data_IF_236743091567
#
_entry.id   IF_236743091567
#
_cell.length_a   1.000
_cell.length_b   1.000
_cell.length_c   1.000
_cell.angle_alpha   90.00
_cell.angle_beta   90.00
_cell.angle_gamma   90.00
#
_symmetry.space_group_name_H-M   'P 1'
#
loop_
_entity.id
_entity.type
_entity.pdbx_description
1 polymer ?
#
# COMPACT_ATOMS: atom_id res chain seq x y z
N UNK A 1 23.86 -49.87 15.76
CA UNK A 1 23.06 -49.45 14.69
C UNK A 1 21.52 -49.32 14.83
N UNK A 2 20.91 -48.80 14.42
CA UNK A 2 19.42 -48.36 13.60
C UNK A 2 18.41 -48.91 15.60
N UNK A 3 17.46 -47.97 14.96
CA UNK A 3 16.88 -46.86 14.31
C UNK A 3 15.26 -47.17 15.00
N UNK A 4 15.29 -45.92 15.91
CA UNK A 4 13.66 -45.37 16.27
C UNK A 4 12.63 -45.21 15.05
N UNK A 5 11.72 -46.16 14.59
CA UNK A 5 10.69 -46.46 14.05
C UNK A 5 9.18 -45.49 14.46
N UNK A 6 9.39 -44.16 13.80
CA UNK A 6 8.10 -43.41 13.69
C UNK A 6 7.16 -44.00 13.19
N UNK A 7 5.85 -43.58 13.58
CA UNK A 7 4.46 -44.32 12.83
C UNK A 7 4.22 -43.44 11.68
N UNK A 8 3.73 -43.52 10.92
CA UNK A 8 3.16 -42.84 9.38
C UNK A 8 2.04 -41.91 10.08
N UNK A 9 2.33 -40.43 9.64
CA UNK A 9 1.00 -39.90 9.17
C UNK A 9 0.65 -39.59 7.70
N UNK A 10 -1.19 -39.47 7.59
CA UNK A 10 -1.56 -38.33 6.62
C UNK A 10 -2.30 -39.14 5.44
N UNK A 11 -3.33 -39.95 6.28
CA UNK A 11 -4.79 -39.46 5.12
C UNK A 11 -4.68 -38.40 4.24
N UNK A 12 -4.64 -38.33 3.00
CA UNK A 12 -5.31 -37.36 2.41
C UNK A 12 -6.08 -38.53 1.46
N UNK A 13 -7.57 -37.95 1.27
CA UNK A 13 -8.68 -37.88 0.45
C UNK A 13 -8.22 -37.20 -0.85
N UNK A 14 -7.66 -38.23 -1.74
CA UNK A 14 -7.74 -38.32 -3.35
C UNK A 14 -8.52 -38.93 -4.17
N UNK A 15 -9.91 -37.88 -4.25
CA UNK A 15 -11.01 -37.46 -5.51
C UNK A 15 -10.26 -37.88 -6.86
N UNK A 16 -9.87 -38.93 -7.42
CA UNK A 16 -9.27 -38.30 -8.48
C UNK A 16 -10.53 -38.87 -9.35
N UNK A 17 -11.25 -37.89 -9.62
CA UNK A 17 -12.39 -37.86 -10.89
C UNK A 17 -12.04 -37.20 -12.41
N UNK A 18 -11.37 -37.29 -12.78
CA UNK A 18 -11.74 -36.65 -14.68
C UNK A 18 -10.97 -37.65 -15.46
N UNK A 19 -11.87 -38.85 -16.17
CA UNK A 19 -12.40 -38.31 -17.45
C UNK A 19 -11.80 -38.49 -18.50
N UNK A 20 -11.96 -39.71 -19.40
CA UNK A 20 -11.32 -40.56 -20.75
C UNK A 20 -11.28 -39.63 -21.35
N UNK A 21 -10.09 -39.96 -22.00
CA UNK A 21 -9.05 -40.24 -23.56
C UNK A 21 -10.66 -40.26 -24.65
N UNK A 22 -10.61 -39.18 -25.56
CA UNK A 22 -11.39 -39.25 -26.54
C UNK A 22 -10.66 -38.49 -27.66
N UNK A 23 -9.81 -39.24 -28.27
CA UNK A 23 -9.14 -38.87 -29.97
C UNK A 23 -9.87 -37.73 -30.79
N UNK A 24 -8.34 -37.58 -31.29
CA UNK A 24 -7.86 -36.41 -32.10
C UNK A 24 -8.43 -36.78 -33.54
N UNK A 25 -9.33 -35.28 -34.45
CA UNK A 25 -9.42 -35.17 -35.84
C UNK A 25 -9.39 -33.66 -36.03
N UNK A 26 -8.53 -33.45 -37.06
CA UNK A 26 -7.91 -32.08 -37.74
C UNK A 26 -8.80 -31.89 -39.31
N UNK A 27 -9.69 -30.80 -38.80
CA UNK A 27 -10.17 -30.43 -40.28
C UNK A 27 -9.75 -29.08 -40.34
N UNK A 28 -9.37 -28.86 -41.50
CA UNK A 28 -8.36 -27.38 -41.86
C UNK A 28 -10.19 -26.56 -42.48
N UNK A 29 -10.28 -25.19 -42.15
CA UNK A 29 -10.56 -24.36 -42.79
C UNK A 29 -10.94 -23.20 -42.29
N UNK A 30 -10.45 -21.99 -42.28
CA UNK A 30 -10.60 -20.35 -41.64
C UNK A 30 -11.94 -19.71 -42.12
N UNK A 31 -12.99 -19.58 -41.11
CA UNK A 31 -13.83 -18.68 -41.56
C UNK A 31 -13.71 -17.29 -40.37
N UNK A 32 -13.48 -16.07 -41.20
CA UNK A 32 -13.84 -14.62 -40.34
C UNK A 32 -15.28 -14.41 -40.00
N UNK A 33 -15.58 -14.67 -38.98
CA UNK A 33 -16.80 -13.06 -38.42
C UNK A 33 -16.67 -12.96 -37.20
N UNK A 34 -16.62 -12.15 -36.59
CA UNK A 34 -17.23 -11.22 -35.98
C UNK A 34 -18.52 -11.44 -35.21
N UNK A 35 -17.25 -12.38 -33.80
CA UNK A 35 -18.31 -11.91 -32.58
C UNK A 35 -17.88 -10.84 -32.05
N UNK A 36 -18.10 -10.03 -31.82
CA UNK A 36 -18.51 -9.03 -30.84
C UNK A 36 -19.20 -9.36 -29.56
N UNK A 37 -18.31 -9.15 -28.34
CA UNK A 37 -19.28 -9.09 -27.19
C UNK A 37 -18.78 -10.68 -26.63
N UNK A 38 -18.68 -10.30 -25.43
CA UNK A 38 -17.89 -10.98 -24.05
C UNK A 38 -17.93 -9.72 -23.01
N UNK A 39 -18.64 -9.60 -22.31
CA UNK A 39 -18.18 -8.51 -21.18
C UNK A 39 -17.44 -8.26 -20.03
N UNK A 40 -15.95 -7.61 -20.90
CA UNK A 40 -15.37 -6.94 -19.36
C UNK A 40 -16.68 -5.53 -19.38
N UNK A 41 -17.74 -5.79 -18.47
CA UNK A 41 -17.75 -4.30 -18.00
C UNK A 41 -16.91 -3.37 -17.71
N UNK A 42 -17.20 -2.13 -17.42
CA UNK A 42 -16.30 -0.97 -17.23
C UNK A 42 -16.07 -1.32 -15.38
N UNK A 43 -14.84 -1.98 -15.54
CA UNK A 43 -14.45 -2.07 -14.15
C UNK A 43 -14.41 -0.75 -13.70
N UNK A 44 -15.00 -0.18 -13.15
CA UNK A 44 -15.56 1.21 -12.30
C UNK A 44 -13.83 1.53 -12.07
N UNK A 45 -13.62 2.31 -13.24
CA UNK A 45 -12.43 2.80 -13.22
C UNK A 45 -12.32 3.99 -12.32
N UNK A 46 -12.48 3.88 -10.92
CA UNK A 46 -12.21 5.37 -9.78
C UNK A 46 -10.58 5.61 -10.52
N UNK A 47 -11.01 6.46 -11.86
CA UNK A 47 -10.20 7.44 -11.77
C UNK A 47 -9.29 8.05 -10.67
N UNK A 48 -8.34 7.74 -9.53
CA UNK A 48 -7.65 7.88 -8.74
C UNK A 48 -7.15 8.75 -9.56
N UNK A 49 -7.70 9.96 -9.21
CA UNK A 49 -7.04 11.17 -9.51
C UNK A 49 -5.47 11.23 -8.90
N UNK A 50 -4.18 10.89 -9.68
CA UNK A 50 -3.23 11.07 -9.40
C UNK A 50 -2.58 11.93 -8.39
N UNK A 51 -2.76 11.59 -7.36
CA UNK A 51 -3.01 12.58 -6.29
C UNK A 51 -1.05 12.38 -5.31
N UNK A 52 -0.49 13.83 -4.90
CA UNK A 52 0.57 13.53 -3.82
C UNK A 52 0.60 12.90 -2.67
N UNK A 53 0.74 11.86 -2.47
CA UNK A 53 1.36 10.63 -1.55
C UNK A 53 2.64 10.58 -1.49
N UNK A 54 2.46 9.97 0.38
CA UNK A 54 3.96 9.56 0.82
C UNK A 54 4.26 8.42 0.08
N UNK A 55 5.43 8.14 0.21
CA UNK A 55 6.38 7.17 -0.84
C UNK A 55 6.66 6.24 0.29
N UNK A 56 6.04 5.06 0.18
CA UNK A 56 5.88 3.89 1.78
C UNK A 56 7.68 3.17 1.02
N UNK A 57 8.05 3.22 0.39
CA UNK A 57 9.28 2.21 0.17
C UNK A 57 10.58 3.33 1.02
N UNK A 58 10.31 4.98 1.24
CA UNK A 58 11.13 5.94 1.93
C UNK A 58 10.45 5.88 2.91
N UNK A 59 10.00 5.05 3.73
CA UNK A 59 9.41 5.37 5.06
C UNK A 59 10.30 5.62 6.01
N UNK A 60 10.97 4.57 5.98
CA UNK A 60 12.21 4.55 7.22
C UNK A 60 13.06 5.83 7.33
N UNK A 61 13.59 6.45 5.81
CA UNK A 61 14.39 7.78 6.19
C UNK A 61 13.48 9.28 6.32
N UNK A 62 11.86 8.84 5.75
CA UNK A 62 11.12 10.21 6.53
C UNK A 62 10.62 9.82 8.15
N UNK A 63 10.63 8.66 8.39
CA UNK A 63 10.39 8.57 9.90
C UNK A 63 11.82 9.12 11.08
N UNK A 64 12.71 9.07 10.01
CA UNK A 64 14.21 9.28 10.96
C UNK A 64 14.37 10.94 10.69
N UNK A 65 14.09 11.38 9.71
CA UNK A 65 14.19 12.79 9.62
C UNK A 65 12.85 13.78 10.05
N UNK A 66 11.94 13.20 9.88
CA UNK A 66 10.48 13.61 10.84
C UNK A 66 11.08 13.77 12.31
N UNK A 67 11.38 12.83 13.26
CA UNK A 67 12.12 12.22 14.66
C UNK A 67 12.89 13.38 15.01
N UNK A 68 13.99 13.94 13.68
CA UNK A 68 15.23 14.90 14.51
C UNK A 68 14.08 16.48 14.18
N UNK A 69 13.57 16.30 13.36
CA UNK A 69 12.72 17.56 13.22
C UNK A 69 11.71 17.96 14.88
N UNK A 70 11.79 16.96 15.08
CA UNK A 70 10.34 16.87 16.76
C UNK A 70 11.07 16.36 17.33
N UNK A 71 12.06 16.06 17.92
CA UNK A 71 13.11 15.87 18.71
C UNK A 71 13.82 17.33 19.15
N UNK A 72 14.20 18.52 18.41
CA UNK A 72 14.20 19.67 18.37
C UNK A 72 13.02 20.66 18.80
N UNK A 73 11.62 19.85 18.61
CA UNK A 73 10.94 21.02 19.05
C UNK A 73 10.18 20.63 20.75
N UNK A 74 9.70 21.52 20.98
CA UNK A 74 9.16 21.44 22.40
C UNK A 74 8.16 20.85 22.51
N UNK A 75 7.58 19.91 21.64
CA UNK A 75 6.74 19.35 21.36
C UNK A 75 6.78 18.17 22.36
N UNK A 76 6.00 17.78 23.57
CA UNK A 76 5.73 16.73 24.73
C UNK A 76 6.04 15.01 23.49
N UNK A 77 7.24 14.41 23.64
CA UNK A 77 7.61 12.84 23.07
C UNK A 77 6.63 12.23 23.46
N UNK A 78 5.65 12.09 23.67
CA UNK A 78 4.40 11.17 23.67
C UNK A 78 3.16 11.49 22.51
N UNK A 79 3.00 13.23 22.70
CA UNK A 79 2.34 13.90 21.74
C UNK A 79 3.06 13.01 20.25
N UNK A 80 4.38 13.75 20.29
CA UNK A 80 4.74 13.56 19.20
C UNK A 80 4.78 12.09 18.18
N UNK A 81 4.78 11.18 18.83
CA UNK A 81 5.08 9.73 18.14
C UNK A 81 3.62 9.42 17.73
N UNK A 82 2.33 10.06 18.59
CA UNK A 82 1.08 9.56 18.39
C UNK A 82 1.03 10.95 16.71
N UNK A 83 1.35 11.87 17.36
CA UNK A 83 1.36 13.18 15.89
C UNK A 83 1.91 12.55 14.31
N UNK A 84 3.14 11.77 14.60
CA UNK A 84 4.16 11.31 13.27
C UNK A 84 2.96 10.05 12.93
N UNK A 85 2.76 9.10 13.64
CA UNK A 85 1.76 8.43 13.46
C UNK A 85 0.43 8.30 12.64
N UNK A 86 0.13 9.71 12.74
CA UNK A 86 -1.34 10.26 12.44
C UNK A 86 -1.42 11.00 11.10
N UNK A 87 0.12 11.53 10.98
CA UNK A 87 0.84 12.36 9.67
C UNK A 87 1.35 11.27 8.79
N UNK A 88 1.91 10.09 8.99
CA UNK A 88 2.04 8.92 8.31
C UNK A 88 0.64 8.57 7.40
N UNK A 89 -0.13 8.16 8.52
CA UNK A 89 -1.42 7.69 8.08
C UNK A 89 -1.69 8.38 7.01
N UNK A 90 -2.66 9.77 7.33
CA UNK A 90 -2.52 10.76 6.33
C UNK A 90 -2.12 11.07 5.18
N UNK A 91 -0.46 11.01 5.19
CA UNK A 91 0.22 10.93 4.29
C UNK A 91 0.18 9.79 3.36
N UNK A 92 -0.03 9.05 3.83
CA UNK A 92 0.30 7.43 3.02
C UNK A 92 -1.01 7.13 2.49
N UNK A 93 -2.18 7.42 3.08
CA UNK A 93 -3.14 6.57 2.38
C UNK A 93 -4.18 7.51 1.95
N UNK A 94 -4.42 8.60 2.44
CA UNK A 94 -5.23 9.64 1.93
C UNK A 94 -4.41 10.94 0.84
N UNK A 95 -3.85 11.67 1.32
CA UNK A 95 -2.38 12.37 0.30
C UNK A 95 -1.92 13.43 1.34
N UNK A 96 -0.51 13.98 0.76
CA UNK A 96 0.20 14.66 2.04
C UNK A 96 -0.49 16.29 2.23
N UNK A 97 -1.61 16.55 1.28
CA UNK A 97 -1.97 17.81 1.53
C UNK A 97 -2.92 17.43 2.91
N UNK A 98 -3.55 16.55 2.99
CA UNK A 98 -4.47 16.47 4.35
C UNK A 98 -3.22 16.47 5.30
N UNK A 99 -2.57 15.56 5.48
CA UNK A 99 -1.19 15.33 6.13
C UNK A 99 -0.47 17.10 6.47
N UNK A 100 -0.34 18.17 5.73
CA UNK A 100 -0.29 19.15 5.90
C UNK A 100 -1.11 20.20 6.64
N UNK A 101 -2.52 19.97 6.03
CA UNK A 101 -3.67 20.50 6.97
C UNK A 101 -4.00 20.35 8.63
N UNK A 102 -3.16 18.97 8.43
CA UNK A 102 -3.37 18.44 10.17
C UNK A 102 -1.80 19.30 10.85
N UNK A 103 -0.74 18.74 10.31
CA UNK A 103 -0.03 19.61 10.52
C UNK A 103 -0.29 21.56 10.79
N UNK A 104 -1.15 21.97 10.47
CA UNK A 104 -1.62 23.51 10.43
C UNK A 104 -2.18 23.33 11.63
N UNK A 105 -2.86 22.62 12.03
CA UNK A 105 -4.00 22.41 13.45
C UNK A 105 -3.27 22.50 14.74
N UNK A 106 -1.92 21.90 14.28
CA UNK A 106 -1.23 21.44 15.77
C UNK A 106 -0.28 23.31 15.68
N UNK A 107 -0.24 23.65 14.88
CA UNK A 107 0.33 25.21 14.72
C UNK A 107 -0.40 26.39 15.64
N UNK A 108 -1.96 25.83 15.10
CA UNK A 108 -2.68 26.62 15.54
C UNK A 108 -3.34 26.43 17.16
N UNK A 109 -2.84 25.07 17.38
CA UNK A 109 -2.92 25.26 18.78
C UNK A 109 -1.74 25.18 19.96
N UNK A 110 -0.85 25.49 19.31
CA UNK A 110 0.73 26.21 19.62
C UNK A 110 1.22 25.27 20.04
N UNK A 111 1.22 23.84 19.80
CA UNK A 111 2.07 22.70 19.92
C UNK A 111 3.12 22.52 18.77
N UNK A 112 3.31 23.45 17.53
CA UNK A 112 4.15 23.53 16.48
C UNK A 112 4.21 24.50 16.23
N UNK A 113 5.71 25.27 16.40
CA UNK A 113 6.42 26.54 16.09
C UNK A 113 5.79 26.68 14.65
N UNK A 114 6.11 27.62 13.74
CA UNK A 114 5.97 27.92 12.00
C UNK A 114 7.22 27.70 11.40
N UNK A 115 8.10 28.00 11.90
CA UNK A 115 9.77 27.05 11.36
C UNK A 115 9.45 25.62 11.29
N UNK A 116 8.99 24.74 12.15
CA UNK A 116 9.28 23.72 12.09
C UNK A 116 7.48 22.99 11.21
N UNK A 117 6.92 23.59 11.46
CA UNK A 117 5.63 23.43 10.57
C UNK A 117 6.46 23.23 8.38
N UNK A 118 6.98 24.57 8.43
CA UNK A 118 7.82 24.71 7.29
C UNK A 118 8.65 23.76 6.83
N UNK A 119 9.37 23.08 7.77
CA UNK A 119 10.43 22.34 7.65
C UNK A 119 9.46 20.50 7.60
N UNK A 120 8.19 20.41 8.17
CA UNK A 120 7.53 19.15 8.23
C UNK A 120 6.90 19.35 6.86
N UNK A 121 6.44 20.40 6.36
CA UNK A 121 6.13 20.27 5.31
C UNK A 121 6.82 20.03 3.93
N UNK A 122 8.19 20.70 3.78
CA UNK A 122 9.31 20.55 2.82
C UNK A 122 9.40 18.43 2.98
N UNK A 123 9.16 18.45 4.03
CA UNK A 123 9.91 16.93 4.33
C UNK A 123 8.73 16.18 3.74
N UNK A 124 7.25 16.65 4.04
CA UNK A 124 6.45 15.81 3.13
C UNK A 124 6.52 15.99 2.04
N UNK A 125 7.02 16.87 1.09
CA UNK A 125 7.08 17.16 -0.42
C UNK A 125 8.36 16.33 -1.06
N UNK A 126 9.66 16.51 -0.18
CA UNK A 126 10.75 15.61 -0.48
C UNK A 126 10.10 13.69 -0.83
N UNK A 127 9.69 13.69 0.12
CA UNK A 127 8.83 12.10 0.57
C UNK A 127 7.82 11.71 -0.28
N UNK A 128 7.01 12.54 -0.71
CA UNK A 128 6.00 12.63 -1.76
C UNK A 128 6.42 11.82 -3.06
N UNK A 129 5.16 10.99 -3.41
CA UNK A 129 5.23 10.52 -4.83
C UNK A 129 3.61 10.71 -5.49
N UNK A 130 3.14 11.30 -6.79
CA UNK A 130 2.22 11.23 -7.54
C UNK A 130 1.59 9.24 -7.90
N UNK A 131 0.28 9.43 -6.93
CA UNK A 131 -0.39 7.88 -6.96
C UNK A 131 -1.55 7.84 -7.07
#
# INVERSE_FOLDING_TARGET
>A
MRGIKIPKRNDANYTRSYKGSAQKSPSRSPNRQNRRGSGSGPRGGRTSSRQPMLNTHRLAPFKYDMNEVLSQSSMDPTMASSFLATVIAKASRISTRDAKDYVQTFVEAGNLTKDESVSINRLLDRYSMYR
#
